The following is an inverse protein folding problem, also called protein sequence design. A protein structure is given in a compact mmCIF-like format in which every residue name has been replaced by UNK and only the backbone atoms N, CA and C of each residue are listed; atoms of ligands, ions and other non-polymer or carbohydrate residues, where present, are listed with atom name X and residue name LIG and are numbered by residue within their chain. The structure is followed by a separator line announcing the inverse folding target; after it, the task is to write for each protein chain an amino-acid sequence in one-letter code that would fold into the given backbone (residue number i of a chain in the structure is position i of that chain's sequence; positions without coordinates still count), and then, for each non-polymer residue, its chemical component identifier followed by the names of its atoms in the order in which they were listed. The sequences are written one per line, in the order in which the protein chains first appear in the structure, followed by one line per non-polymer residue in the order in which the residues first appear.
data_IF_003057022039
#
_entry.id   IF_003057022039
#
_cell.length_a   1.000
_cell.length_b   1.000
_cell.length_c   1.000
_cell.angle_alpha   90.00
_cell.angle_beta   90.00
_cell.angle_gamma   90.00
#
_symmetry.space_group_name_H-M   'P 1'
#
loop_
_entity.id
_entity.type
_entity.pdbx_description
1 polymer ?
#
# COMPACT_ATOMS: atom_id res chain seq x y z
N UNK A 1 27.36 1.64 -2.84
CA UNK A 1 27.42 -0.04 -2.65
C UNK A 1 26.18 -1.07 -1.70
N UNK A 2 25.56 -2.01 -3.08
CA UNK A 2 24.43 -2.36 -1.88
C UNK A 2 24.79 -3.59 -1.20
N UNK A 3 24.36 -2.60 0.30
CA UNK A 3 23.83 -3.81 1.70
C UNK A 3 23.56 -5.08 1.90
N UNK A 4 23.17 -6.71 1.89
CA UNK A 4 22.91 -7.04 1.43
C UNK A 4 22.31 -7.84 2.80
N UNK A 5 21.06 -8.30 2.96
CA UNK A 5 20.37 -8.62 4.28
C UNK A 5 21.54 -10.22 4.61
N UNK A 6 21.32 -10.67 5.78
CA UNK A 6 22.02 -11.85 6.07
C UNK A 6 21.51 -13.01 5.49
N UNK A 7 21.99 -14.19 5.19
CA UNK A 7 21.60 -15.43 4.72
C UNK A 7 21.08 -16.52 5.51
N UNK A 8 21.52 -16.19 6.83
CA UNK A 8 21.19 -17.60 8.03
C UNK A 8 20.98 -16.96 9.35
N UNK A 9 20.61 -17.43 10.02
CA UNK A 9 20.81 -17.04 11.50
C UNK A 9 21.62 -17.13 11.83
N UNK A 10 22.16 -16.11 12.71
CA UNK A 10 22.79 -15.98 13.51
C UNK A 10 23.48 -14.92 14.11
N UNK A 11 24.68 -14.36 14.91
CA UNK A 11 24.93 -12.50 15.70
C UNK A 11 24.99 -11.89 14.52
N UNK A 12 25.25 -12.03 12.97
CA UNK A 12 24.78 -11.03 11.92
C UNK A 12 23.77 -11.08 11.92
N UNK A 13 22.54 -11.57 12.02
CA UNK A 13 21.48 -11.57 11.69
C UNK A 13 20.87 -11.17 12.95
N UNK A 14 20.98 -10.97 14.54
CA UNK A 14 20.26 -10.60 15.18
C UNK A 14 21.00 -8.95 14.76
N UNK A 15 22.18 -8.76 14.91
CA UNK A 15 22.74 -7.76 15.00
C UNK A 15 22.14 -6.64 14.04
N UNK A 16 22.18 -6.68 12.48
CA UNK A 16 21.10 -6.18 11.79
C UNK A 16 19.86 -6.48 12.08
N UNK A 17 18.99 -6.82 12.60
CA UNK A 17 18.01 -6.78 13.15
C UNK A 17 17.52 -5.60 13.88
N UNK A 18 18.31 -5.62 15.39
CA UNK A 18 18.47 -4.81 15.95
C UNK A 18 18.35 -3.59 15.69
N UNK A 19 19.72 -3.40 14.79
CA UNK A 19 19.64 -1.96 14.07
C UNK A 19 19.01 -1.37 13.04
N UNK A 20 18.06 -2.47 12.92
CA UNK A 20 17.49 -2.33 11.54
C UNK A 20 15.63 -1.80 12.78
N UNK A 21 15.52 -2.25 13.61
CA UNK A 21 13.82 -1.76 14.57
C UNK A 21 14.76 0.04 15.27
N UNK A 22 16.11 -0.23 15.41
CA UNK A 22 16.64 1.09 15.75
C UNK A 22 16.28 2.30 15.15
N UNK A 23 16.72 1.67 13.89
CA UNK A 23 16.32 2.80 13.00
C UNK A 23 15.32 2.73 12.87
N UNK A 24 13.75 2.49 13.13
CA UNK A 24 12.38 2.66 12.65
C UNK A 24 12.26 3.58 13.63
N UNK A 25 12.57 3.09 15.34
CA UNK A 25 12.71 3.95 16.05
C UNK A 25 12.96 5.86 16.17
N UNK A 26 14.24 5.58 15.52
CA UNK A 26 14.30 6.67 15.36
C UNK A 26 13.63 7.79 13.91
N UNK A 27 13.27 7.17 13.29
CA UNK A 27 11.87 7.49 11.79
C UNK A 27 11.27 8.22 12.78
N UNK A 28 10.25 7.50 13.69
CA UNK A 28 8.81 7.89 14.76
C UNK A 28 9.06 9.25 14.76
N UNK A 29 10.41 9.94 14.98
CA UNK A 29 10.60 11.09 15.45
C UNK A 29 10.49 11.89 14.59
N UNK A 30 10.23 11.36 13.17
CA UNK A 30 10.39 12.32 12.17
C UNK A 30 8.61 13.04 11.76
N UNK A 31 8.16 13.69 10.85
CA UNK A 31 6.60 14.04 10.01
C UNK A 31 6.23 12.61 9.65
N UNK A 32 5.45 12.21 10.73
CA UNK A 32 3.87 11.78 10.64
C UNK A 32 2.78 11.53 9.47
N UNK A 33 2.99 12.90 8.81
CA UNK A 33 1.96 13.26 8.27
C UNK A 33 1.53 12.58 6.94
N UNK A 34 0.43 12.04 6.63
CA UNK A 34 0.41 11.49 5.51
C UNK A 34 0.32 12.39 4.00
N UNK A 35 1.68 12.35 3.40
CA UNK A 35 2.06 13.08 2.39
C UNK A 35 1.25 12.49 0.77
N UNK A 36 0.28 11.58 0.71
CA UNK A 36 0.33 10.75 -0.73
C UNK A 36 -1.49 10.90 -0.38
N UNK A 37 -1.95 10.79 -2.04
CA UNK A 37 -3.27 10.81 -1.87
C UNK A 37 -4.46 10.08 -1.42
N UNK A 38 -3.28 8.65 -0.77
CA UNK A 38 -4.29 7.81 0.07
C UNK A 38 -4.93 7.92 1.01
N UNK A 39 -6.15 7.87 1.32
CA UNK A 39 -6.48 7.87 2.85
C UNK A 39 -6.61 6.68 3.73
N UNK A 40 -5.91 7.13 5.20
CA UNK A 40 -5.45 5.91 6.04
C UNK A 40 -6.49 6.74 7.20
N UNK A 41 -6.89 5.90 8.09
CA UNK A 41 -7.58 5.90 8.95
C UNK A 41 -6.67 6.78 9.93
N UNK A 42 -5.76 6.47 10.08
CA UNK A 42 -4.59 6.82 11.26
C UNK A 42 -4.61 8.75 10.88
N UNK A 43 -5.06 8.93 9.58
CA UNK A 43 -5.06 10.84 9.20
C UNK A 43 -5.95 11.46 10.03
N UNK A 44 -6.75 11.26 10.70
CA UNK A 44 -7.61 12.23 11.76
C UNK A 44 -7.20 12.12 12.90
N UNK A 45 -5.71 11.10 12.93
CA UNK A 45 -5.15 10.86 14.24
C UNK A 45 -4.28 11.87 14.51
N UNK A 46 -4.20 12.91 15.40
CA UNK A 46 -2.40 13.44 16.49
C UNK A 46 -1.48 12.62 16.08
N UNK A 47 -0.56 13.78 16.27
CA UNK A 47 1.31 13.22 16.07
C UNK A 47 1.52 12.31 17.20
N UNK A 48 1.26 12.58 18.39
CA UNK A 48 1.37 11.91 19.61
C UNK A 48 0.59 10.15 19.50
N UNK A 49 -0.31 10.21 19.46
CA UNK A 49 -1.10 8.92 19.07
C UNK A 49 -0.24 8.07 17.97
N UNK A 50 -0.18 8.81 17.34
CA UNK A 50 0.52 7.59 15.60
C UNK A 50 1.86 7.59 16.14
N UNK A 51 2.52 7.95 17.00
CA UNK A 51 3.86 7.94 17.51
C UNK A 51 3.94 6.53 18.45
N UNK A 52 2.79 6.52 19.18
CA UNK A 52 2.82 5.56 20.67
C UNK A 52 1.91 4.63 19.56
N UNK A 53 0.93 4.60 18.78
CA UNK A 53 1.01 3.64 18.22
C UNK A 53 1.66 2.41 17.47
N UNK A 54 2.65 3.53 16.97
CA UNK A 54 3.81 3.09 16.16
C UNK A 54 4.76 1.88 16.71
N UNK A 55 4.63 2.45 17.72
CA UNK A 55 5.76 2.42 18.94
C UNK A 55 5.43 0.92 19.55
N UNK A 56 4.05 0.87 19.69
CA UNK A 56 3.35 -0.52 20.38
C UNK A 56 3.17 -1.50 19.29
N UNK A 57 3.43 -0.90 17.72
CA UNK A 57 3.15 -2.20 17.17
C UNK A 57 4.60 -2.98 16.70
N UNK A 58 5.50 -1.76 16.95
CA UNK A 58 7.15 -2.08 17.13
C UNK A 58 7.21 -3.16 18.16
N UNK A 59 6.68 -2.72 19.56
CA UNK A 59 7.47 -3.74 20.74
C UNK A 59 6.60 -5.12 20.35
N UNK A 60 5.27 -5.14 19.78
CA UNK A 60 4.91 -6.47 19.81
C UNK A 60 5.21 -7.20 18.71
N UNK A 61 5.77 -6.83 17.74
CA UNK A 61 6.67 -7.56 16.77
C UNK A 61 7.90 -7.69 17.33
N UNK A 62 8.73 -7.14 17.92
CA UNK A 62 9.47 -7.34 18.27
C UNK A 62 9.07 -8.94 19.57
N UNK A 63 8.21 -8.81 20.32
CA UNK A 63 8.10 -10.01 20.67
C UNK A 63 7.57 -11.35 20.62
N UNK A 64 6.86 -11.07 19.15
CA UNK A 64 6.86 -12.15 17.97
C UNK A 64 7.72 -12.60 17.51
N UNK A 65 8.73 -11.73 17.64
CA UNK A 65 10.03 -12.83 17.05
C UNK A 65 10.50 -13.43 17.92
N UNK A 66 10.88 -13.05 18.77
CA UNK A 66 11.37 -13.58 20.08
C UNK A 66 10.48 -15.02 20.16
N UNK A 67 8.93 -14.74 20.50
CA UNK A 67 8.11 -16.00 20.25
C UNK A 67 8.30 -17.17 19.62
N UNK A 68 8.37 -16.80 18.31
CA UNK A 68 8.55 -17.39 16.59
C UNK A 68 10.36 -18.11 17.09
N UNK A 69 11.10 -17.44 17.73
CA UNK A 69 12.88 -18.18 17.70
C UNK A 69 12.32 -19.06 19.04
N UNK A 70 11.60 -18.79 19.97
CA UNK A 70 12.21 -19.68 21.08
C UNK A 70 10.97 -20.69 21.49
N UNK A 71 10.06 -20.99 20.24
CA UNK A 71 9.08 -21.99 20.20
C UNK A 71 9.54 -22.64 18.99
N UNK A 72 10.86 -22.88 18.43
CA UNK A 72 11.79 -23.46 17.24
C UNK A 72 10.66 -23.61 15.94
N UNK A 73 9.86 -22.30 15.94
CA UNK A 73 8.95 -22.52 14.98
C UNK A 73 9.26 -22.65 12.90
N UNK A 74 9.17 -23.72 12.48
CA UNK A 74 9.30 -24.02 11.45
C UNK A 74 9.24 -23.37 10.20
N UNK A 75 9.97 -22.84 8.76
CA UNK A 75 9.32 -22.03 8.27
C UNK A 75 8.08 -22.36 7.66
N UNK A 76 7.35 -23.72 7.42
CA UNK A 76 6.36 -24.22 6.73
C UNK A 76 5.48 -24.10 8.03
N UNK A 77 5.64 -23.84 8.98
CA UNK A 77 4.84 -23.38 10.07
C UNK A 77 4.40 -21.98 9.91
N UNK A 78 5.51 -21.06 9.62
CA UNK A 78 5.05 -19.85 9.18
C UNK A 78 3.85 -19.34 8.27
N UNK A 79 4.39 -20.26 6.82
CA UNK A 79 3.84 -20.47 6.11
C UNK A 79 1.94 -20.49 6.31
N UNK A 80 2.03 -21.57 7.01
CA UNK A 80 0.84 -22.18 7.50
C UNK A 80 -0.01 -21.64 8.57
N UNK A 81 0.57 -20.91 8.91
CA UNK A 81 0.21 -20.31 9.90
C UNK A 81 -0.01 -18.27 10.11
N UNK A 82 0.31 -18.18 9.17
CA UNK A 82 1.02 -16.74 8.65
C UNK A 82 -0.45 -15.60 8.95
N UNK A 83 -1.45 -16.36 8.59
CA UNK A 83 -2.77 -15.13 8.67
C UNK A 83 -3.35 -15.06 9.99
N UNK A 84 -3.04 -16.07 11.13
CA UNK A 84 -3.32 -16.42 12.19
C UNK A 84 -2.31 -15.79 13.31
N UNK A 85 -1.07 -15.71 12.64
CA UNK A 85 -0.17 -15.01 13.15
C UNK A 85 -0.08 -13.31 13.57
N UNK A 86 -0.61 -12.76 12.01
CA UNK A 86 -1.04 -11.74 11.80
C UNK A 86 -2.57 -11.23 12.24
N UNK A 87 -2.84 -11.68 12.71
CA UNK A 87 -4.61 -11.36 13.40
C UNK A 87 -4.35 -11.23 15.02
N UNK A 88 -3.27 -12.17 15.70
CA UNK A 88 -2.88 -12.21 16.75
C UNK A 88 -1.99 -11.11 16.54
N UNK A 89 -1.05 -10.57 16.37
CA UNK A 89 -0.28 -9.26 16.37
C UNK A 89 -1.21 -7.99 16.25
N UNK A 90 -2.24 -8.49 15.45
CA UNK A 90 -3.09 -7.17 15.29
C UNK A 90 -4.12 -7.20 17.05
N UNK A 91 -4.46 -8.15 17.11
CA UNK A 91 -5.18 -8.65 18.71
C UNK A 91 -4.36 -8.07 19.81
N UNK A 92 -3.36 -8.58 19.80
CA UNK A 92 -2.06 -8.14 20.77
C UNK A 92 -1.83 -6.28 21.22
N UNK A 93 -1.58 -6.09 19.78
CA UNK A 93 -1.55 -4.06 19.42
C UNK A 93 -2.94 -3.52 20.00
N UNK A 94 -3.65 -4.33 19.41
CA UNK A 94 -5.40 -3.33 19.92
C UNK A 94 -5.28 -3.40 21.27
N UNK A 95 -5.04 -4.39 22.36
CA UNK A 95 -5.13 -4.55 23.76
C UNK A 95 -4.32 -3.62 24.27
N UNK A 96 -2.81 -3.70 23.93
CA UNK A 96 -1.85 -2.65 24.59
C UNK A 96 -2.09 -1.43 24.30
N UNK A 97 -2.64 -0.50 23.07
CA UNK A 97 -3.21 0.51 22.95
C UNK A 97 -4.04 0.84 23.78
N UNK A 98 -5.05 -0.32 23.91
CA UNK A 98 -6.29 0.39 24.76
C UNK A 98 -5.89 0.10 26.31
N UNK A 99 -4.91 -0.40 26.67
CA UNK A 99 -3.99 -0.54 27.82
C UNK A 99 -3.29 0.80 28.42
N UNK A 100 -2.48 1.42 27.42
CA UNK A 100 -1.90 2.75 26.74
C UNK A 100 -2.39 3.90 26.83
N UNK A 101 -3.39 3.91 26.40
CA UNK A 101 -4.46 5.26 26.35
C UNK A 101 -5.69 5.42 27.25
N UNK A 102 -5.68 4.23 28.02
CA UNK A 102 -6.94 4.35 29.00
C UNK A 102 -8.49 3.48 28.50
N UNK A 103 -8.14 3.41 27.28
CA UNK A 103 -9.75 3.38 26.57
C UNK A 103 -10.70 2.61 26.99
N UNK A 104 -11.25 2.23 27.60
CA UNK A 104 -12.45 1.26 28.00
C UNK A 104 -13.38 1.08 26.82
N UNK A 105 -12.85 -0.70 26.08
CA UNK A 105 -13.64 -1.23 25.36
C UNK A 105 -14.24 -2.07 25.09
N UNK A 106 -15.74 -2.63 26.04
CA UNK A 106 -16.48 -4.04 26.00
C UNK A 106 -16.47 -4.69 25.28
N UNK A 107 -16.49 -4.63 24.18
CA UNK A 107 -16.98 -5.54 22.66
C UNK A 107 -15.54 -5.66 22.06
N UNK A 108 -14.45 -5.85 22.52
CA UNK A 108 -13.53 -6.57 21.19
C UNK A 108 -13.03 -7.95 22.19
N UNK A 109 -13.66 -8.38 22.56
CA UNK A 109 -13.68 -10.16 22.80
C UNK A 109 -13.74 -11.11 21.77
N UNK A 110 -14.55 -10.58 20.48
CA UNK A 110 -14.25 -11.68 19.55
C UNK A 110 -14.03 -10.63 18.21
N UNK A 111 -12.72 -10.35 18.05
CA UNK A 111 -11.84 -9.55 17.19
C UNK A 111 -11.67 -10.92 15.97
N UNK A 112 -11.95 -11.96 15.96
CA UNK A 112 -11.83 -12.97 15.08
C UNK A 112 -13.32 -12.76 14.32
N UNK A 113 -14.14 -12.09 14.92
CA UNK A 113 -16.14 -12.64 14.13
C UNK A 113 -15.58 -11.49 13.36
N UNK A 114 -15.36 -10.23 13.83
CA UNK A 114 -15.19 -8.94 13.61
C UNK A 114 -14.18 -8.71 12.11
N UNK A 115 -13.29 -9.13 12.27
CA UNK A 115 -12.63 -9.13 11.52
C UNK A 115 -12.74 -9.94 10.40
N UNK A 116 -13.69 -10.16 10.24
CA UNK A 116 -14.26 -11.14 8.99
C UNK A 116 -15.36 -10.11 8.45
N UNK A 117 -15.95 -9.10 8.86
CA UNK A 117 -16.93 -8.59 8.05
C UNK A 117 -16.47 -7.01 7.47
N UNK A 118 -15.37 -6.39 8.26
CA UNK A 118 -14.47 -5.32 7.19
C UNK A 118 -14.47 -5.60 6.19
N UNK A 119 -14.24 -4.06 5.26
CA UNK A 119 -13.55 -4.64 3.90
C UNK A 119 -12.19 -4.76 4.01
N UNK A 120 -11.34 -3.62 4.90
CA UNK A 120 -10.40 -3.34 5.13
C UNK A 120 -9.55 -4.62 5.37
N UNK A 121 -9.75 -5.57 6.39
CA UNK A 121 -9.86 -6.73 6.65
C UNK A 121 -9.46 -7.73 5.79
N UNK A 122 -10.80 -7.71 4.61
CA UNK A 122 -11.14 -8.82 4.01
C UNK A 122 -9.58 -8.39 3.13
N UNK A 123 -8.84 -6.85 2.60
CA UNK A 123 -7.89 -7.08 1.58
C UNK A 123 -6.65 -7.41 2.71
N UNK A 124 -5.91 -6.79 3.46
CA UNK A 124 -5.40 -7.60 4.34
C UNK A 124 -5.16 -8.71 4.15
N UNK A 125 -6.74 -9.95 4.20
CA UNK A 125 -6.37 -11.38 4.42
C UNK A 125 -6.08 -11.57 3.41
N UNK A 126 -6.32 -10.90 2.07
CA UNK A 126 -5.54 -11.37 0.72
C UNK A 126 -4.13 -11.01 0.73
N UNK A 127 -3.42 -10.41 1.70
CA UNK A 127 -2.54 -9.60 1.16
C UNK A 127 -1.24 -10.23 2.58
N UNK A 128 -2.08 -11.22 3.37
CA UNK A 128 -1.37 -11.69 4.77
C UNK A 128 -0.12 -12.06 4.29
N UNK A 129 0.17 -12.45 3.10
CA UNK A 129 1.65 -13.32 2.80
C UNK A 129 2.42 -12.24 2.18
N UNK A 130 2.52 -11.25 1.37
CA UNK A 130 3.25 -10.18 1.22
C UNK A 130 3.55 -9.20 2.52
N UNK A 131 2.58 -9.26 3.33
CA UNK A 131 2.68 -7.61 4.31
C UNK A 131 3.51 -8.61 5.58
N UNK A 132 3.16 -9.85 5.89
CA UNK A 132 3.90 -10.53 7.21
C UNK A 132 4.68 -11.46 7.02
N UNK A 133 4.35 -12.18 5.96
CA UNK A 133 4.99 -13.62 5.88
C UNK A 133 6.30 -13.46 5.27
N UNK A 134 6.73 -12.32 4.11
CA UNK A 134 8.23 -12.77 3.73
C UNK A 134 8.74 -11.66 4.91
N UNK A 135 8.73 -10.90 5.79
CA UNK A 135 9.35 -10.10 6.53
C UNK A 135 9.66 -11.16 7.60
N UNK A 136 8.62 -11.57 8.15
CA UNK A 136 9.09 -12.85 9.29
C UNK A 136 10.23 -14.17 9.05
N UNK A 137 10.01 -13.99 7.17
CA UNK A 137 11.23 -15.17 7.08
C UNK A 137 12.60 -14.58 6.72
N UNK A 138 12.38 -13.14 6.61
CA UNK A 138 13.77 -12.38 6.37
C UNK A 138 14.29 -12.27 8.30
N UNK A 139 13.62 -11.77 9.22
CA UNK A 139 13.77 -11.54 10.38
C UNK A 139 14.23 -12.70 11.16
N UNK A 140 13.55 -13.71 10.46
CA UNK A 140 14.11 -14.88 11.68
C UNK A 140 15.01 -16.07 11.25
N UNK A 141 14.88 -16.27 9.86
CA UNK A 141 15.80 -16.78 9.09
C UNK A 141 16.88 -16.87 8.21
N UNK A 142 16.42 -15.26 7.91
CA UNK A 142 17.76 -14.79 6.96
C UNK A 142 16.99 -15.01 5.83
N UNK A 143 17.88 -14.57 4.51
CA UNK A 143 17.88 -14.01 2.94
C UNK A 143 17.71 -16.10 2.28
N UNK A 144 18.14 -16.43 2.71
CA UNK A 144 18.72 -17.77 2.27
C UNK A 144 17.20 -18.90 2.47
N UNK A 145 16.66 -18.24 3.35
CA UNK A 145 15.09 -19.73 3.84
C UNK A 145 14.47 -18.65 2.59
N UNK A 146 14.27 -17.91 2.22
CA UNK A 146 13.15 -17.47 1.03
C UNK A 146 12.73 -18.51 -0.20
N UNK A 147 11.85 -19.11 -0.27
CA UNK A 147 11.90 -19.87 -1.74
C UNK A 147 10.57 -19.66 -2.30
N UNK A 148 9.95 -18.46 -2.01
CA UNK A 148 8.85 -17.82 -2.74
C UNK A 148 9.12 -17.63 -4.06
N UNK A 149 10.30 -17.04 -4.23
CA UNK A 149 10.63 -16.57 -5.75
C UNK A 149 9.63 -14.80 -5.89
N UNK A 150 9.35 -14.35 -4.71
CA UNK A 150 8.44 -13.47 -4.86
C UNK A 150 8.73 -12.25 -4.99
N UNK A 151 10.08 -11.84 -5.02
CA UNK A 151 10.77 -10.92 -5.31
C UNK A 151 11.90 -11.03 -6.52
N UNK A 152 12.32 -10.22 -7.55
CA UNK A 152 13.07 -10.12 -8.25
C UNK A 152 14.49 -9.96 -7.86
N UNK A 153 14.72 -10.42 -7.02
CA UNK A 153 16.10 -10.76 -6.14
C UNK A 153 16.93 -12.09 -6.53
N UNK A 154 18.84 -11.96 -7.02
CA UNK A 154 18.57 -13.39 -6.96
C UNK A 154 18.85 -13.82 -5.62
N UNK A 155 18.76 -15.03 -5.50
CA UNK A 155 19.12 -16.30 -4.45
C UNK A 155 19.63 -15.24 -3.69
N UNK A 156 19.63 -15.57 -2.06
CA UNK A 156 20.46 -15.05 -1.05
C UNK A 156 21.17 -13.70 -1.19
N UNK A 157 20.50 -12.46 -1.76
CA UNK A 157 20.95 -11.03 -2.11
C UNK A 157 19.84 -10.50 -2.18
N UNK A 158 19.06 -10.37 -1.00
CA UNK A 158 17.95 -9.33 -1.06
C UNK A 158 18.58 -8.14 -0.31
N UNK A 159 18.48 -6.64 -0.78
CA UNK A 159 18.65 -5.77 -0.35
C UNK A 159 18.88 -5.29 1.09
N UNK A 160 18.90 -5.09 1.98
CA UNK A 160 18.66 -4.52 3.54
C UNK A 160 17.65 -3.37 3.80
N UNK A 161 18.04 -2.70 2.52
CA UNK A 161 16.31 -1.41 2.44
C UNK A 161 15.48 -2.01 1.56
N UNK A 162 15.43 -3.28 1.34
CA UNK A 162 14.34 -4.27 1.06
C UNK A 162 13.49 -4.61 2.41
N UNK A 163 14.02 -4.91 3.02
CA UNK A 163 13.57 -5.73 4.23
C UNK A 163 13.44 -4.63 5.52
N UNK A 164 13.76 -3.25 5.51
CA UNK A 164 13.29 -2.12 5.83
C UNK A 164 12.25 -1.63 5.52
N UNK A 165 12.10 -1.53 3.79
CA UNK A 165 10.69 -1.40 3.29
C UNK A 165 9.39 -1.99 3.58
N UNK A 166 9.60 -3.24 3.79
CA UNK A 166 8.78 -4.14 4.11
C UNK A 166 8.50 -3.62 5.47
N UNK A 167 9.25 -3.92 6.79
CA UNK A 167 9.35 -3.15 8.29
C UNK A 167 7.93 -2.00 8.24
N UNK A 168 8.82 -1.29 7.51
CA UNK A 168 8.41 0.03 7.41
C UNK A 168 6.90 0.03 7.27
N UNK A 169 6.38 -0.58 6.40
CA UNK A 169 5.10 -1.01 5.68
C UNK A 169 3.88 -1.85 6.49
N UNK A 170 4.74 -2.97 7.48
CA UNK A 170 3.95 -3.69 8.36
C UNK A 170 3.71 -2.25 9.22
N UNK A 171 4.15 -1.43 9.77
CA UNK A 171 3.99 -0.95 11.25
C UNK A 171 3.30 0.30 10.53
N UNK A 172 3.21 0.56 9.31
CA UNK A 172 1.86 1.78 8.86
C UNK A 172 0.76 1.02 8.45
N UNK A 173 0.47 -0.30 7.91
CA UNK A 173 -0.48 -0.72 7.99
C UNK A 173 -1.26 -1.13 8.89
N UNK A 174 -0.40 -1.73 9.75
CA UNK A 174 -1.14 -2.14 10.99
C UNK A 174 -1.66 -0.97 12.02
N UNK A 175 -0.97 0.24 11.90
CA UNK A 175 -1.58 0.96 12.68
C UNK A 175 -3.11 1.33 12.12
N UNK A 176 -3.24 2.00 10.52
CA UNK A 176 -4.02 2.05 10.06
C UNK A 176 -5.64 1.07 10.34
N UNK A 177 -4.96 -0.45 10.40
CA UNK A 177 -5.77 -1.49 10.44
C UNK A 177 -6.87 -1.29 12.42
N UNK A 178 -5.30 -1.20 13.30
CA UNK A 178 -5.54 -1.34 14.55
C UNK A 178 -6.98 -0.04 14.98
N UNK A 179 -6.66 1.75 14.27
CA UNK A 179 -7.00 2.54 14.45
C UNK A 179 -8.60 2.44 13.71
N UNK A 180 -8.35 1.89 12.49
CA UNK A 180 -9.86 1.50 11.65
C UNK A 180 -10.52 0.65 12.70
N UNK A 181 -10.16 -0.35 13.19
CA UNK A 181 -10.85 -1.36 14.40
C UNK A 181 -11.28 -0.42 15.60
N UNK A 182 -10.81 0.72 15.91
CA UNK A 182 -11.20 1.23 17.00
C UNK A 182 -11.78 2.42 16.51
N UNK A 183 -12.05 2.82 15.55
CA UNK A 183 -13.00 3.31 14.83
C UNK A 183 -14.65 2.84 14.86
N UNK A 184 -14.57 1.53 14.18
CA UNK A 184 -15.45 0.65 14.13
C UNK A 184 -15.99 -0.18 15.50
N UNK A 185 -15.64 -0.03 16.15
CA UNK A 185 -16.37 -0.05 17.40
C UNK A 185 -17.54 1.42 17.80
N UNK A 186 -16.69 1.91 17.48
CA UNK A 186 -18.12 3.27 17.63
C UNK A 186 -19.09 3.44 16.47
N UNK A 187 -20.58 2.92 16.96
CA UNK A 187 -21.58 2.22 16.44
C UNK A 187 -22.01 3.76 15.59
N UNK A 188 -22.22 5.36 16.19
CA UNK A 188 -22.42 6.43 15.78
C UNK A 188 -21.44 7.09 15.96
N UNK A 189 -21.77 8.27 14.75
CA UNK A 189 -20.42 9.39 14.45
C UNK A 189 -20.24 10.43 15.76
N UNK A 190 -21.77 10.72 16.53
CA UNK A 190 -21.33 10.79 17.47
C UNK A 190 -20.46 10.93 18.71
N UNK A 191 -20.66 9.25 18.83
CA UNK A 191 -19.92 8.51 20.08
C UNK A 191 -18.75 8.62 19.31
N UNK A 192 -18.37 8.48 18.02
CA UNK A 192 -16.81 8.71 17.47
C UNK A 192 -16.31 9.89 18.06
N UNK A 193 -17.19 10.59 17.58
CA UNK A 193 -16.30 12.18 17.95
C UNK A 193 -16.10 12.55 19.74
N UNK A 194 -17.47 12.16 20.17
CA UNK A 194 -16.68 11.97 21.95
C UNK A 194 -15.51 11.33 22.40
N UNK A 195 -15.49 9.87 21.78
CA UNK A 195 -14.42 9.54 21.62
C UNK A 195 -12.92 10.15 21.71
N UNK A 196 -12.68 10.49 20.20
CA UNK A 196 -12.09 11.30 19.60
C UNK A 196 -11.50 12.38 20.17
N UNK A 197 -12.49 13.39 21.11
CA UNK A 197 -12.44 14.42 22.10
C UNK A 197 -11.84 13.93 23.35
N UNK A 198 -12.38 13.35 23.74
CA UNK A 198 -12.54 12.64 25.20
C UNK A 198 -10.70 12.03 25.34
N UNK A 199 -10.45 11.23 24.59
CA UNK A 199 -8.45 11.05 24.51
C UNK A 199 -7.89 11.89 24.12
N UNK A 200 -7.90 13.36 23.48
CA UNK A 200 -7.74 14.18 23.04
C UNK A 200 -6.85 13.57 21.57
N UNK A 201 -7.60 12.45 21.09
CA UNK A 201 -6.73 11.39 20.16
C UNK A 201 -7.10 12.59 18.49
N UNK A 202 -7.69 13.58 18.34
CA UNK A 202 -7.79 13.84 16.92
C UNK A 202 -7.14 15.19 17.05
N UNK A 203 -6.28 15.25 15.63
CA UNK A 203 -6.17 16.09 14.85
C UNK A 203 -7.15 17.72 15.17
N UNK A 204 -6.60 18.95 15.22
CA UNK A 204 -7.16 20.11 15.31
C UNK A 204 -8.03 20.50 13.72
N UNK A 205 -7.61 19.80 13.18
CA UNK A 205 -8.47 19.63 11.23
C UNK A 205 -10.06 19.22 11.15
N UNK A 206 -10.06 18.24 12.94
CA UNK A 206 -11.23 17.16 12.89
C UNK A 206 -11.74 18.05 13.99
N UNK A 207 -12.34 18.99 14.20
CA UNK A 207 -12.94 19.40 15.66
C UNK A 207 -14.50 19.38 15.70
N UNK A 208 -14.86 19.26 14.28
CA UNK A 208 -16.69 19.12 14.52
C UNK A 208 -17.26 17.54 14.55
N UNK A 209 -18.01 17.52 14.45
CA UNK A 209 -18.60 16.20 14.40
C UNK A 209 -18.91 15.75 13.03
N UNK A 210 -18.73 16.83 12.54
CA UNK A 210 -19.64 16.91 10.99
C UNK A 210 -18.26 16.44 10.41
N UNK A 211 -17.19 16.80 10.41
CA UNK A 211 -15.66 16.94 9.61
C UNK A 211 -15.16 15.30 10.04
N UNK A 212 -15.46 15.33 10.87
CA UNK A 212 -15.66 13.44 11.40
C UNK A 212 -16.28 12.32 10.52
N UNK A 213 -17.53 12.74 10.38
CA UNK A 213 -18.41 12.46 9.50
C UNK A 213 -17.88 12.21 8.18
N UNK A 214 -17.74 13.01 8.15
CA UNK A 214 -17.07 13.28 6.38
C UNK A 214 -15.98 11.90 6.36
N UNK A 215 -14.98 12.53 7.19
CA UNK A 215 -13.84 11.47 7.15
C UNK A 215 -14.09 9.96 7.34
N UNK A 216 -14.91 9.71 7.98
CA UNK A 216 -15.19 8.43 8.04
C UNK A 216 -16.02 7.96 6.55
N UNK A 217 -16.97 8.81 5.85
CA UNK A 217 -17.43 8.26 5.08
C UNK A 217 -16.83 8.17 3.54
N UNK A 218 -15.99 9.34 2.96
CA UNK A 218 -14.68 9.27 2.55
C UNK A 218 -13.81 8.39 3.13
N UNK A 219 -13.57 7.51 3.87
CA UNK A 219 -12.73 6.35 4.42
C UNK A 219 -13.26 5.10 3.88
N UNK A 220 -14.46 4.48 4.27
CA UNK A 220 -15.10 3.85 3.79
C UNK A 220 -14.94 3.64 2.42
N UNK A 221 -15.37 5.00 1.47
CA UNK A 221 -15.87 4.82 0.08
C UNK A 221 -14.24 4.32 -0.47
N UNK A 222 -13.44 5.26 0.26
CA UNK A 222 -11.83 4.97 -0.07
C UNK A 222 -11.69 3.25 -0.10
N UNK A 223 -11.78 2.42 0.71
CA UNK A 223 -11.59 1.53 1.24
C UNK A 223 -12.34 0.61 -0.16
N UNK A 224 -13.78 0.63 -0.11
CA UNK A 224 -14.82 -0.06 -1.16
C UNK A 224 -14.21 -0.39 -2.71
N UNK A 225 -13.14 1.07 -3.12
CA UNK A 225 -12.78 1.31 -4.21
C UNK A 225 -11.40 0.57 -4.41
N UNK A 226 -10.94 0.42 -3.20
CA UNK A 226 -9.64 0.19 -3.42
C UNK A 226 -9.61 -1.22 -3.39
N UNK A 227 -10.36 -1.74 -2.61
CA UNK A 227 -10.44 -3.38 -2.72
C UNK A 227 -11.50 -3.96 -3.63
N UNK A 228 -12.23 -3.10 -4.84
CA UNK A 228 -13.36 -3.59 -5.82
C UNK A 228 -12.05 -3.62 -6.55
N UNK A 229 -11.68 -1.64 -7.17
CA UNK A 229 -10.89 -1.34 -8.37
C UNK A 229 -8.99 -1.69 -8.21
N UNK A 230 -8.92 -0.96 -7.28
CA UNK A 230 -7.12 -0.72 -7.37
C UNK A 230 -6.94 -1.97 -7.15
N UNK A 231 -7.07 -3.08 -5.95
CA UNK A 231 -6.32 -3.82 -5.55
C UNK A 231 -5.95 -5.28 -6.83
N UNK A 232 -7.30 -5.50 -7.84
CA UNK A 232 -7.37 -6.30 -8.68
C UNK A 232 -6.23 -5.64 -9.98
N UNK A 233 -6.36 -4.72 -10.03
CA UNK A 233 -5.45 -3.55 -11.37
C UNK A 233 -4.10 -3.95 -10.63
N UNK A 234 -3.99 -3.40 -9.15
CA UNK A 234 -2.41 -3.60 -8.60
C UNK A 234 -1.88 -5.11 -8.36
N UNK A 235 -2.97 -5.99 -8.61
CA UNK A 235 -2.16 -8.00 -8.36
C UNK A 235 -2.07 -7.92 -10.19
N UNK A 236 -2.88 -7.88 -11.52
CA UNK A 236 -2.42 -7.99 -12.01
C UNK A 236 -0.90 -7.34 -13.25
N UNK A 237 -0.98 -5.71 -12.58
CA UNK A 237 0.29 -5.67 -12.52
C UNK A 237 1.69 -5.91 -12.01
N UNK A 238 1.19 -6.86 -11.46
CA UNK A 238 2.18 -7.58 -10.37
C UNK A 238 3.17 -6.84 -9.50
N UNK A 239 2.58 -5.79 -8.81
CA UNK A 239 2.86 -4.72 -8.32
C UNK A 239 2.59 -5.33 -6.27
N UNK A 240 3.00 -4.37 -6.20
CA UNK A 240 2.57 -4.15 -4.09
C UNK A 240 2.64 -3.03 -3.55
N UNK A 241 1.69 -2.41 -3.33
CA UNK A 241 1.87 -0.77 -2.42
C UNK A 241 2.30 -0.84 -1.20
N UNK A 242 3.25 -0.46 -0.92
CA UNK A 242 3.93 -0.03 0.65
C UNK A 242 4.42 1.21 0.93
N UNK A 243 4.13 1.29 2.05
CA UNK A 243 4.05 2.83 2.97
C UNK A 243 5.77 2.71 3.48
N UNK A 244 5.91 3.73 3.59
CA UNK A 244 7.22 4.12 3.94
C UNK A 244 7.44 5.58 4.76
N UNK A 245 8.39 5.53 5.89
CA UNK A 245 8.48 6.63 6.29
C UNK A 245 9.69 7.49 5.81
N UNK A 246 9.20 8.28 5.63
CA UNK A 246 10.03 9.85 5.18
C UNK A 246 10.34 10.81 6.30
N UNK A 247 11.40 11.69 5.87
CA UNK A 247 11.60 12.95 6.83
C UNK A 247 10.22 14.11 6.37
N UNK A 248 9.45 14.12 5.30
CA UNK A 248 8.83 15.14 4.93
C UNK A 248 7.09 14.22 5.38
N UNK A 249 7.21 13.06 6.21
CA UNK A 249 5.90 12.53 6.20
C UNK A 249 5.63 10.79 5.82
N UNK A 250 4.69 10.05 5.78
CA UNK A 250 4.35 8.53 5.01
C UNK A 250 4.37 9.30 3.89
N UNK A 251 4.99 8.36 3.11
CA UNK A 251 5.11 8.25 1.44
C UNK A 251 4.68 6.89 1.07
N UNK A 252 4.04 6.65 -0.13
CA UNK A 252 3.34 5.40 -0.82
C UNK A 252 4.55 5.29 -2.27
N UNK A 253 5.04 4.02 -2.15
CA UNK A 253 5.64 3.56 -3.75
C UNK A 253 5.17 2.25 -4.36
N UNK A 254 5.57 1.84 -5.20
CA UNK A 254 5.17 0.59 -6.00
C UNK A 254 6.41 -0.34 -5.61
N UNK A 255 6.24 -1.51 -5.30
CA UNK A 255 7.52 -2.32 -5.48
C UNK A 255 6.77 -4.18 -6.45
N UNK A 256 7.72 -4.46 -7.13
CA UNK A 256 7.31 -5.18 -7.64
C UNK A 256 7.28 -7.07 -7.04
N UNK A 257 5.76 -7.49 -6.83
CA UNK A 257 5.58 -8.39 -6.41
C UNK A 257 5.41 -9.47 -7.39
N UNK A 258 5.34 -11.21 -7.37
CA UNK A 258 5.00 -11.90 -8.16
C UNK A 258 3.60 -12.38 -7.50
N UNK A 259 2.31 -11.78 -8.06
CA UNK A 259 1.07 -12.26 -7.69
C UNK A 259 0.40 -13.14 -8.51
N UNK A 260 0.80 -13.93 -9.12
CA UNK A 260 -0.65 -15.00 -10.40
C UNK A 260 -1.08 -15.77 -9.23
N UNK A 261 -0.79 -15.99 -8.21
CA UNK A 261 -1.40 -16.86 -7.14
C UNK A 261 -2.57 -16.21 -6.84
N UNK A 262 -2.66 -14.84 -6.67
CA UNK A 262 -3.36 -14.49 -5.65
C UNK A 262 -4.65 -13.70 -6.93
N UNK A 263 -4.46 -14.11 -8.11
CA UNK A 263 -5.55 -13.91 -9.36
C UNK A 263 -6.46 -14.68 -8.76
N UNK A 264 -6.13 -15.80 -8.28
CA UNK A 264 -7.37 -17.08 -7.90
C UNK A 264 -8.29 -16.98 -6.71
N UNK A 265 -7.45 -15.87 -5.89
CA UNK A 265 -8.22 -15.49 -4.91
C UNK A 265 -9.38 -14.55 -4.82
N UNK A 266 -9.25 -13.92 -5.86
CA UNK A 266 -10.19 -12.36 -6.50
C UNK A 266 -11.40 -12.68 -6.44
N UNK A 267 -12.51 -12.00 -5.87
CA UNK A 267 -14.13 -12.15 -6.05
C UNK A 267 -14.65 -12.36 -7.63
N UNK A 268 -15.34 -12.74 -7.68
CA UNK A 268 -16.01 -12.59 -9.30
C UNK A 268 -16.34 -11.10 -10.03
N UNK A 269 -16.54 -10.22 -8.41
CA UNK A 269 -16.33 -8.19 -9.31
C UNK A 269 -15.23 -7.76 -9.27
N UNK A 270 -13.87 -8.68 -8.74
CA UNK A 270 -12.38 -8.41 -8.50
C UNK A 270 -12.07 -8.67 -10.11
N UNK A 271 -12.45 -10.00 -10.09
CA UNK A 271 -12.45 -10.81 -11.72
C UNK A 271 -12.59 -9.58 -12.99
N UNK A 272 -14.02 -9.46 -13.01
CA UNK A 272 -14.38 -8.79 -14.00
C UNK A 272 -13.82 -7.37 -14.31
N UNK A 273 -13.06 -7.02 -13.31
CA UNK A 273 -12.21 -5.42 -13.49
C UNK A 273 -10.67 -6.20 -14.14
N UNK A 274 -10.62 -7.13 -13.86
CA UNK A 274 -9.14 -8.01 -14.23
C UNK A 274 -9.57 -7.97 -15.99
N UNK A 275 -10.78 -8.83 -16.04
CA UNK A 275 -11.02 -8.93 -17.37
C UNK A 275 -10.97 -7.79 -18.36
N UNK A 276 -11.29 -6.80 -18.08
CA UNK A 276 -11.80 -5.27 -18.70
C UNK A 276 -10.53 -4.31 -18.72
N UNK A 277 -9.48 -4.57 -17.75
CA UNK A 277 -7.83 -4.73 -18.13
C UNK A 277 -7.51 -5.47 -19.16
N UNK A 278 -7.87 -6.29 -19.38
CA UNK A 278 -7.05 -7.31 -20.49
C UNK A 278 -7.86 -6.78 -21.79
N UNK A 279 -9.37 -6.78 -21.57
CA UNK A 279 -9.41 -6.11 -22.82
C UNK A 279 -9.27 -4.74 -23.22
N UNK A 280 -8.93 -4.08 -22.12
CA UNK A 280 -8.05 -2.84 -22.65
C UNK A 280 -6.80 -2.64 -23.44
N UNK A 281 -6.23 -3.88 -22.43
CA UNK A 281 -4.53 -3.75 -23.33
C UNK A 281 -4.77 -4.57 -24.54
N UNK A 282 -6.30 -5.15 -24.78
CA UNK A 282 -5.88 -5.64 -26.33
C UNK A 282 -6.88 -4.38 -27.35
N UNK A 283 -7.12 -3.57 -26.70
CA UNK A 283 -7.97 -2.99 -27.47
C UNK A 283 -7.31 -1.29 -27.88
N UNK A 284 -6.81 -0.83 -26.66
CA UNK A 284 -5.63 0.43 -26.82
C UNK A 284 -4.74 0.53 -27.71
N UNK A 285 -3.91 -0.65 -28.26
CA UNK A 285 -2.89 -0.58 -29.14
C UNK A 285 -3.75 -0.44 -30.51
N UNK A 286 -4.48 -1.10 -31.12
CA UNK A 286 -5.61 -1.10 -31.98
C UNK A 286 -5.81 0.35 -32.38
N UNK A 287 -6.53 0.97 -31.44
CA UNK A 287 -7.10 2.41 -30.94
C UNK A 287 -6.07 3.57 -31.79
N UNK A 288 -5.07 3.31 -30.97
CA UNK A 288 -3.61 3.75 -31.23
C UNK A 288 -3.24 4.07 -32.94
N UNK A 289 -3.50 3.14 -33.03
CA UNK A 289 -2.60 2.46 -34.60
C UNK A 289 -3.84 3.60 -35.36
N UNK A 290 -5.32 3.37 -35.06
CA UNK A 290 -6.19 3.73 -36.30
C UNK A 290 -5.79 5.34 -36.25
N UNK A 291 -5.64 5.79 -35.10
CA UNK A 291 -6.07 7.51 -34.55
C UNK A 291 -4.31 7.79 -35.03
N UNK A 292 -2.84 7.07 -35.24
CA UNK A 292 -1.30 7.00 -36.15
C UNK A 292 -2.17 7.29 -37.49
N UNK A 293 -3.15 6.59 -38.11
CA UNK A 293 -2.95 6.55 -39.54
C UNK A 293 -4.06 7.68 -40.04
N UNK A 294 -4.99 7.79 -38.83
CA UNK A 294 -5.55 8.95 -39.53
C UNK A 294 -5.53 10.29 -39.48
N UNK A 295 -4.31 10.76 -38.33
CA UNK A 295 -3.35 11.42 -38.04
C UNK A 295 -2.17 11.56 -39.49
N UNK A 296 -1.71 10.52 -39.94
CA UNK A 296 -0.78 10.46 -41.25
C UNK A 296 -1.95 10.78 -42.64
N UNK A 297 -3.13 10.81 -43.20
CA UNK A 297 -3.89 11.17 -43.60
C UNK A 297 -4.24 12.35 -43.72
N UNK A 298 -4.31 12.89 -42.34
CA UNK A 298 -4.35 14.75 -41.77
C UNK A 298 -3.23 15.20 -42.42
N UNK A 299 -2.40 14.98 -41.99
CA UNK A 299 -0.78 15.53 -42.83
C UNK A 299 -0.45 15.59 -43.70
N UNK A 300 -1.30 14.46 -44.47
CA UNK A 300 -0.51 14.63 -46.16
C UNK A 300 -1.96 15.55 -47.03
N UNK A 301 -3.16 15.55 -46.37
CA UNK A 301 -4.18 16.43 -47.09
C UNK A 301 -3.08 17.79 -46.66
N UNK A 302 -2.89 18.14 -45.70
CA UNK A 302 -2.71 19.47 -45.42
C UNK A 302 -1.50 20.04 -46.14
N UNK A 303 -0.20 18.85 -46.14
CA UNK A 303 0.93 18.83 -47.29
C UNK A 303 0.31 19.15 -48.58
N UNK A 304 -0.69 18.27 -48.92
CA UNK A 304 -1.08 18.11 -50.34
C UNK A 304 -1.32 19.91 -50.38
N UNK A 305 -2.70 20.63 -49.74
CA UNK A 305 -3.52 21.14 -49.91
C UNK A 305 -2.34 22.50 -49.88
N UNK A 306 -1.41 22.48 -49.09
CA UNK A 306 -0.33 23.74 -48.96
C UNK A 306 0.64 23.63 -50.13
N UNK A 307 1.20 22.78 -50.52
CA UNK A 307 1.85 22.63 -51.78
C UNK A 307 1.14 23.03 -53.07
N UNK A 308 -0.08 22.54 -53.17
CA UNK A 308 -1.12 23.22 -54.32
C UNK A 308 -0.89 24.57 -54.37
N UNK A 309 -1.70 25.19 -53.55
CA UNK A 309 -1.68 26.55 -53.21
C UNK A 309 -0.64 26.91 -53.31
N UNK A 310 0.64 26.59 -52.97
CA UNK A 310 1.77 27.46 -53.32
C UNK A 310 1.96 27.81 -55.33
N UNK A 311 1.75 25.78 -55.26
CA UNK A 311 2.06 25.94 -57.10
C UNK A 311 1.32 27.16 -57.84
N UNK A 312 -0.47 26.90 -57.47
CA UNK A 312 -1.05 28.10 -58.18
C UNK A 312 -0.56 29.88 -58.07
N UNK A 313 -0.33 29.89 -56.52
CA UNK A 313 0.47 31.38 -56.33
C UNK A 313 1.64 32.02 -57.45
N UNK A 314 2.73 30.29 -57.79
CA UNK A 314 3.49 30.61 -58.32
C UNK A 314 3.15 31.13 -59.73
N UNK A 315 2.30 29.93 -60.57
CA UNK A 315 1.70 30.28 -61.37
C UNK A 315 1.06 31.44 -62.31
N UNK A 316 0.60 31.98 -61.29
CA UNK A 316 -0.66 33.22 -61.02
C UNK A 316 0.48 34.63 -61.44
N UNK A 317 1.75 34.34 -60.17
CA UNK A 317 3.12 35.12 -60.57
C UNK A 317 4.10 35.14 -61.86
N UNK A 318 3.68 34.01 -62.47
CA UNK A 318 4.33 33.86 -63.53
C UNK A 318 4.13 34.24 -64.99
N UNK A 319 2.37 34.00 -64.63
CA UNK A 319 1.82 34.67 -65.90
C UNK A 319 1.45 36.14 -65.46
N UNK A 320 1.50 36.60 -64.66
CA UNK A 320 1.74 37.73 -64.05
C UNK A 320 3.00 38.63 -64.61
N UNK A 321 4.17 38.54 -64.71
CA UNK A 321 5.69 38.77 -65.00
C UNK A 321 5.90 38.78 -66.56
N UNK A 322 4.82 37.81 -67.15
CA UNK A 322 4.96 36.86 -68.76
C UNK A 322 4.05 38.47 -69.30
N UNK A 323 2.92 38.39 -68.88
CA UNK A 323 2.48 39.73 -69.49
C UNK A 323 2.96 41.21 -69.72
N UNK A 324 3.73 41.75 -68.58
CA UNK A 324 4.37 42.74 -68.59
C UNK A 324 5.57 42.92 -69.06
N UNK A 325 6.24 41.31 -69.75
CA UNK A 325 7.30 42.26 -70.75
C UNK A 325 6.81 41.85 -72.18
#
# INVERSE_FOLDING_TARGET
MIRYWPDKQGIDLNIQISNLFKKIYLKLNFNLYNTTSHLLSIDIVNSYFKKELFQIILLELEILILDVIELDININDIYALNQKILIDLISKSLISCQQIFKIQVTEFYNVNNKFSSIISSRRIRLEHRLLLQNLLVYLVFGSSADTTNLYLFPDSRIPSKHVEILLDNVVIQLGDIIFYELMACNKSTLQLFDFLKGHNICRTTYISARSIATFKNNLLWYNYITYYFKQPRVIYNNRYQVWIFSSKGLNSQYIYASREQDIKLLSHLQFIIIVLLELQDFVTPKLQNILILLSKVCVYIIRYLISNSLKVLLKSISILIRTKS
#
